data_IF_030293529008
#
_entry.id   IF_030293529008
#
_cell.length_a   1.000
_cell.length_b   1.000
_cell.length_c   1.000
_cell.angle_alpha   90.00
_cell.angle_beta   90.00
_cell.angle_gamma   90.00
#
_symmetry.space_group_name_H-M   'P 1'
#
loop_
_entity.id
_entity.type
_entity.pdbx_description
1 polymer ?
#
# COMPACT_ATOMS: atom_id res chain seq x y z
N UNK A 1 -20.76 5.29 5.80
CA UNK A 1 -20.31 6.98 6.39
C UNK A 1 -20.37 8.14 5.23
N UNK A 2 -20.24 8.04 3.89
CA UNK A 2 -20.16 9.04 2.69
C UNK A 2 -22.29 9.04 2.74
N UNK A 3 -22.64 8.24 2.55
CA UNK A 3 -24.30 8.67 2.58
C UNK A 3 -25.09 9.06 3.59
N UNK A 4 -24.45 8.83 4.73
CA UNK A 4 -25.08 9.35 5.87
C UNK A 4 -24.78 10.70 5.77
N UNK A 5 -23.79 11.04 5.45
CA UNK A 5 -23.01 12.45 5.37
C UNK A 5 -24.19 13.08 4.74
N UNK A 6 -23.90 12.39 3.29
CA UNK A 6 -24.94 12.95 2.05
C UNK A 6 -26.25 13.51 2.36
N UNK A 7 -26.66 12.84 3.24
CA UNK A 7 -28.05 12.76 4.31
C UNK A 7 -28.26 13.93 4.66
N UNK A 8 -27.10 14.07 5.77
CA UNK A 8 -27.27 15.54 6.37
C UNK A 8 -27.36 16.58 5.64
N UNK A 9 -25.91 16.67 4.93
CA UNK A 9 -25.53 17.91 4.16
C UNK A 9 -26.44 18.31 3.12
N UNK A 10 -27.46 17.16 2.75
CA UNK A 10 -28.36 17.41 1.30
C UNK A 10 -29.95 17.97 2.26
N UNK A 11 -30.13 17.23 3.86
CA UNK A 11 -30.85 17.96 4.00
C UNK A 11 -31.19 19.78 4.31
N UNK A 12 -29.96 20.14 5.20
CA UNK A 12 -29.70 21.14 5.39
C UNK A 12 -29.45 22.21 4.26
N UNK A 13 -29.70 22.06 2.85
CA UNK A 13 -29.09 22.29 1.49
C UNK A 13 -27.73 22.77 1.69
N UNK A 14 -27.04 22.06 2.26
CA UNK A 14 -25.43 22.55 1.77
C UNK A 14 -25.08 22.34 0.46
N UNK A 15 -24.32 23.33 -0.19
CA UNK A 15 -23.47 23.32 -1.33
C UNK A 15 -22.49 23.72 -1.09
N UNK A 16 -21.25 23.42 -2.52
CA UNK A 16 -19.92 23.83 -2.29
C UNK A 16 -19.73 24.58 -4.13
N UNK A 17 -19.19 25.36 -3.79
CA UNK A 17 -18.55 26.27 -5.02
C UNK A 17 -17.81 25.41 -5.96
N UNK A 18 -17.89 24.97 -7.23
CA UNK A 18 -16.72 24.64 -8.17
C UNK A 18 -15.86 25.54 -8.14
N UNK A 19 -14.96 25.60 -8.21
CA UNK A 19 -13.26 26.23 -7.99
C UNK A 19 -13.53 26.78 -9.79
N UNK A 20 -13.42 25.67 -10.55
CA UNK A 20 -13.19 26.50 -11.88
C UNK A 20 -14.07 27.03 -12.65
N UNK A 21 -15.95 26.69 -12.48
CA UNK A 21 -16.75 27.18 -12.71
C UNK A 21 -17.70 28.05 -11.97
N UNK A 22 -17.18 28.71 -10.44
CA UNK A 22 -17.77 29.43 -9.74
C UNK A 22 -19.26 29.27 -9.44
N UNK A 23 -19.90 27.73 -10.05
CA UNK A 23 -21.53 27.69 -9.71
C UNK A 23 -21.58 26.87 -8.56
N UNK A 24 -22.41 26.90 -7.37
CA UNK A 24 -22.90 26.13 -6.22
C UNK A 24 -23.27 25.02 -7.04
N UNK A 25 -22.76 23.54 -5.99
CA UNK A 25 -23.07 22.21 -6.60
C UNK A 25 -24.23 21.94 -5.45
N UNK A 26 -24.77 21.96 -5.30
CA UNK A 26 -25.65 20.78 -4.09
C UNK A 26 -25.69 19.55 -3.88
N UNK A 27 -25.44 19.62 -2.50
CA UNK A 27 -25.12 17.74 -1.98
C UNK A 27 -26.77 17.48 -2.30
N UNK A 28 -26.24 16.23 -3.08
CA UNK A 28 -27.48 15.42 -3.16
C UNK A 28 -27.40 14.02 -2.25
N UNK A 29 -28.96 14.34 -1.48
CA UNK A 29 -29.15 13.12 -0.39
C UNK A 29 -29.19 12.14 -0.65
N UNK A 30 -28.43 11.00 -1.02
CA UNK A 30 -28.56 9.70 -0.95
C UNK A 30 -29.20 8.63 -0.26
N UNK A 31 -30.03 9.12 0.80
CA UNK A 31 -30.77 8.12 1.13
C UNK A 31 -32.34 8.62 0.68
N UNK A 32 -32.59 9.79 -0.59
CA UNK A 32 -33.85 10.03 -0.87
C UNK A 32 -34.06 8.66 -1.80
N UNK A 33 -35.41 8.63 -2.18
CA UNK A 33 -35.71 7.36 -3.16
C UNK A 33 -35.42 8.11 -4.91
N UNK A 34 -35.13 8.95 -5.29
CA UNK A 34 -34.27 9.54 -6.29
C UNK A 34 -32.31 9.24 -5.73
N UNK A 35 -31.74 9.70 -5.20
CA UNK A 35 -30.72 9.32 -4.44
C UNK A 35 -30.11 8.05 -4.69
N UNK A 36 -31.15 7.13 -4.40
CA UNK A 36 -30.93 5.73 -4.42
C UNK A 36 -30.76 5.03 -5.46
N UNK A 37 -32.04 5.35 -6.11
CA UNK A 37 -32.14 5.23 -7.98
C UNK A 37 -30.79 5.62 -9.00
N UNK A 38 -30.48 6.88 -8.77
CA UNK A 38 -29.30 7.22 -9.15
C UNK A 38 -27.87 6.54 -8.96
N UNK A 39 -27.94 6.48 -7.45
CA UNK A 39 -26.77 5.48 -7.18
C UNK A 39 -26.48 4.21 -8.32
N UNK A 40 -27.86 3.57 -8.08
CA UNK A 40 -27.79 2.21 -8.87
C UNK A 40 -27.96 2.06 -10.37
N UNK A 41 -28.45 3.18 -10.92
CA UNK A 41 -28.30 3.48 -12.19
C UNK A 41 -27.44 4.23 -13.50
N UNK A 42 -26.35 4.64 -12.27
CA UNK A 42 -25.23 5.05 -12.46
C UNK A 42 -23.73 4.19 -11.98
N UNK A 43 -24.40 3.50 -11.62
CA UNK A 43 -23.16 2.21 -10.84
C UNK A 43 -21.93 1.79 -11.90
N UNK A 44 -23.01 1.32 -12.54
CA UNK A 44 -21.57 0.84 -14.19
C UNK A 44 -21.13 2.23 -14.75
N UNK A 45 -21.67 2.98 -15.16
CA UNK A 45 -21.05 4.19 -15.39
C UNK A 45 -19.91 4.63 -14.58
N UNK A 46 -20.17 4.51 -13.23
CA UNK A 46 -19.28 5.43 -12.50
C UNK A 46 -18.09 4.33 -12.74
N UNK A 47 -18.43 2.92 -12.47
CA UNK A 47 -17.04 2.14 -12.71
C UNK A 47 -16.44 2.21 -14.03
N UNK A 48 -17.00 2.32 -14.91
CA UNK A 48 -16.35 2.28 -15.95
C UNK A 48 -15.70 3.38 -16.45
N UNK A 49 -16.33 4.79 -16.16
CA UNK A 49 -15.56 5.84 -16.49
C UNK A 49 -14.39 6.28 -15.18
N UNK A 50 -14.10 5.43 -14.20
CA UNK A 50 -13.21 5.52 -13.02
C UNK A 50 -12.02 5.89 -13.94
N UNK A 51 -11.30 7.11 -14.07
CA UNK A 51 -10.55 7.30 -14.33
C UNK A 51 -8.87 6.34 -14.88
N UNK A 52 -8.54 6.16 -13.21
CA UNK A 52 -7.48 5.43 -12.81
C UNK A 52 -7.47 3.88 -13.22
N UNK A 53 -9.28 3.22 -13.32
CA UNK A 53 -9.35 1.77 -13.86
C UNK A 53 -7.98 1.17 -14.58
N UNK A 54 -8.11 1.55 -15.95
CA UNK A 54 -7.49 0.79 -16.56
C UNK A 54 -5.64 0.53 -15.85
N UNK A 55 -4.99 1.38 -15.62
CA UNK A 55 -4.26 1.31 -14.97
C UNK A 55 -3.98 0.62 -13.63
N UNK A 56 -4.42 0.45 -12.84
CA UNK A 56 -4.98 -0.51 -11.70
C UNK A 56 -4.76 -1.39 -12.21
N UNK A 57 -5.73 -1.95 -12.81
CA UNK A 57 -5.74 -3.54 -13.57
C UNK A 57 -4.43 -4.07 -14.41
N UNK A 58 -4.01 -3.46 -14.99
CA UNK A 58 -3.04 -3.63 -15.62
C UNK A 58 -1.37 -3.63 -14.69
N UNK A 59 -1.72 -2.96 -13.40
CA UNK A 59 -0.69 -3.12 -12.42
C UNK A 59 -0.88 -3.96 -11.56
N UNK A 60 -2.38 -4.52 -11.31
CA UNK A 60 -2.47 -5.89 -10.34
C UNK A 60 -2.08 -7.10 -11.42
N UNK A 61 -2.32 -7.35 -12.51
CA UNK A 61 -1.82 -8.05 -13.61
C UNK A 61 -0.46 -8.36 -13.47
N UNK A 62 0.38 -7.49 -13.22
CA UNK A 62 2.08 -7.25 -13.15
C UNK A 62 2.17 -7.98 -11.78
N UNK A 63 1.59 -6.99 -10.81
CA UNK A 63 1.66 -7.66 -9.59
C UNK A 63 1.62 -9.49 -9.23
N UNK A 64 0.38 -9.68 -9.74
CA UNK A 64 -0.01 -11.34 -9.78
C UNK A 64 0.81 -12.20 -10.60
N UNK A 65 1.71 -11.89 -11.49
CA UNK A 65 2.44 -12.41 -12.22
C UNK A 65 3.57 -12.42 -11.34
N UNK A 66 3.65 -11.38 -11.16
CA UNK A 66 5.57 -11.68 -10.03
C UNK A 66 5.01 -11.97 -8.70
N UNK A 67 4.37 -12.29 -8.14
CA UNK A 67 3.58 -12.67 -7.06
C UNK A 67 3.59 -14.76 -7.32
N UNK A 68 2.83 -14.78 -8.39
CA UNK A 68 2.68 -16.46 -8.78
C UNK A 68 4.28 -16.94 -9.24
N UNK A 69 5.21 -16.10 -10.10
CA UNK A 69 6.12 -16.77 -10.37
C UNK A 69 7.09 -17.35 -9.20
N UNK A 70 6.78 -16.96 -8.46
CA UNK A 70 7.76 -16.87 -6.96
C UNK A 70 8.70 -15.72 -7.09
N UNK A 71 8.81 -15.12 -7.77
CA UNK A 71 9.72 -13.81 -7.97
C UNK A 71 10.04 -13.31 -6.83
N UNK A 72 9.21 -12.78 -5.54
CA UNK A 72 9.39 -12.78 -4.83
C UNK A 72 10.15 -13.26 -3.59
N UNK A 73 9.60 -14.52 -3.56
CA UNK A 73 10.22 -15.42 -2.56
C UNK A 73 11.73 -15.92 -3.17
N UNK A 74 12.23 -16.38 -4.17
CA UNK A 74 13.57 -16.19 -4.78
C UNK A 74 14.23 -15.49 -4.56
N UNK A 75 14.01 -13.56 -4.49
CA UNK A 75 14.69 -12.63 -4.83
C UNK A 75 14.91 -12.87 -2.97
N UNK A 76 13.90 -12.87 -2.63
CA UNK A 76 14.85 -13.02 -1.03
C UNK A 76 15.55 -14.08 -0.20
N UNK A 77 15.43 -15.27 -0.66
CA UNK A 77 15.96 -16.72 -0.77
C UNK A 77 17.83 -16.29 -0.89
N UNK A 78 18.16 -15.74 -2.13
CA UNK A 78 18.91 -14.93 -2.68
C UNK A 78 19.98 -14.01 -1.52
N UNK A 79 19.00 -13.18 -1.02
CA UNK A 79 19.49 -12.20 -0.10
C UNK A 79 19.89 -12.92 1.21
N UNK A 80 19.38 -14.18 1.17
CA UNK A 80 20.16 -14.99 2.61
C UNK A 80 21.41 -15.40 2.45
N UNK A 81 22.09 -15.37 1.67
CA UNK A 81 23.62 -16.17 2.02
C UNK A 81 23.99 -15.68 3.43
N UNK A 82 25.23 -15.49 3.24
CA UNK A 82 26.24 -15.17 4.17
C UNK A 82 26.33 -14.27 4.78
N UNK A 83 24.86 -13.37 4.81
CA UNK A 83 24.85 -11.92 5.02
C UNK A 83 24.69 -11.33 6.47
N UNK A 84 25.47 -10.20 7.06
CA UNK A 84 25.05 -10.14 8.23
C UNK A 84 23.67 -10.22 8.68
N UNK A 85 23.48 -10.05 9.79
CA UNK A 85 21.99 -10.22 10.50
C UNK A 85 21.43 -8.72 10.34
N UNK A 86 21.97 -7.48 10.43
CA UNK A 86 21.40 -6.30 9.58
C UNK A 86 21.18 -6.13 8.43
N UNK A 87 22.11 -6.64 7.22
CA UNK A 87 21.54 -6.78 6.11
C UNK A 87 19.87 -7.59 6.01
N UNK A 88 20.51 -8.58 6.61
CA UNK A 88 18.94 -9.12 6.19
C UNK A 88 17.42 -8.60 7.06
N UNK A 89 17.89 -7.93 7.73
CA UNK A 89 16.38 -7.20 8.63
C UNK A 89 16.45 -6.31 7.41
N UNK A 90 17.54 -5.52 7.04
CA UNK A 90 17.41 -4.38 6.00
C UNK A 90 16.74 -4.77 4.67
N UNK A 91 16.94 -6.02 4.13
CA UNK A 91 16.46 -6.91 3.19
C UNK A 91 14.72 -6.81 2.96
N UNK A 92 14.63 -7.81 4.17
CA UNK A 92 12.96 -7.95 4.90
C UNK A 92 12.55 -6.26 4.50
N UNK A 93 13.05 -5.46 5.21
CA UNK A 93 12.19 -4.20 5.32
C UNK A 93 11.99 -3.26 4.01
N UNK A 94 13.01 -3.70 3.06
CA UNK A 94 12.98 -2.99 1.99
C UNK A 94 12.41 -3.72 0.55
N UNK A 95 12.05 -4.71 0.61
CA UNK A 95 11.10 -5.70 0.08
C UNK A 95 9.67 -6.04 0.70
N UNK A 96 9.56 -5.58 1.89
CA UNK A 96 8.40 -5.52 2.66
C UNK A 96 7.49 -4.25 1.90
N UNK A 97 8.36 -3.18 2.24
CA UNK A 97 7.86 -2.08 1.72
C UNK A 97 7.50 -2.00 0.22
N UNK A 98 8.11 -2.47 -0.78
CA UNK A 98 8.09 -2.85 -2.22
C UNK A 98 7.04 -4.15 -2.31
N UNK A 99 6.57 -4.47 -1.15
CA UNK A 99 5.14 -5.50 -1.79
C UNK A 99 4.18 -4.76 -1.85
N UNK A 100 4.06 -3.45 -1.79
CA UNK A 100 2.77 -2.81 -1.39
C UNK A 100 2.21 -2.54 -3.21
N UNK A 101 3.26 -2.95 -3.99
CA UNK A 101 3.35 -2.69 -5.90
C UNK A 101 1.98 -4.05 -6.07
N UNK A 102 2.32 -4.88 -5.08
CA UNK A 102 1.23 -6.44 -4.90
C UNK A 102 0.13 -5.86 -4.57
N UNK A 103 -0.43 -4.52 -3.85
CA UNK A 103 -1.49 -4.32 -2.99
C UNK A 103 -1.66 -5.11 -1.86
N UNK A 104 -2.70 -5.66 -1.46
CA UNK A 104 -2.78 -6.42 0.28
C UNK A 104 -2.46 -7.60 -0.12
N UNK A 105 -1.70 -8.12 -0.93
CA UNK A 105 -1.01 -9.59 -1.01
C UNK A 105 0.29 -9.45 -0.18
N UNK A 106 0.77 -8.45 -0.76
CA UNK A 106 2.30 -8.25 0.56
C UNK A 106 2.04 -7.92 1.52
N UNK A 107 0.86 -7.90 2.68
CA UNK A 107 0.51 -8.27 3.84
C UNK A 107 0.36 -9.77 4.24
N UNK A 108 -0.17 -10.61 3.35
CA UNK A 108 -0.29 -11.78 3.61
C UNK A 108 0.84 -12.74 3.61
N UNK A 109 2.11 -12.27 2.33
CA UNK A 109 2.88 -13.28 1.61
C UNK A 109 4.03 -12.61 2.89
N UNK A 110 4.81 -11.82 3.02
CA UNK A 110 5.75 -11.14 3.88
C UNK A 110 6.11 -11.71 5.07
N UNK A 111 5.13 -11.19 6.01
CA UNK A 111 5.45 -11.72 7.29
C UNK A 111 5.55 -13.29 8.20
N UNK A 112 4.95 -13.90 7.18
CA UNK A 112 5.73 -15.64 7.39
C UNK A 112 6.46 -15.94 6.92
N UNK A 113 6.64 -15.60 5.39
CA UNK A 113 8.23 -15.21 5.12
C UNK A 113 9.48 -14.64 6.30
N UNK A 114 9.01 -13.81 6.37
CA UNK A 114 9.94 -13.11 7.16
C UNK A 114 9.97 -13.71 8.31
N UNK A 115 9.20 -14.22 8.99
CA UNK A 115 8.85 -15.10 10.33
C UNK A 115 10.15 -16.58 10.19
N UNK A 116 9.67 -17.29 8.96
CA UNK A 116 11.02 -18.13 8.93
C UNK A 116 11.98 -17.53 8.38
N UNK A 117 12.59 -16.81 7.82
CA UNK A 117 13.82 -15.87 7.43
C UNK A 117 14.45 -15.86 9.05
N UNK A 118 13.80 -15.03 9.73
CA UNK A 118 14.43 -14.73 11.70
C UNK A 118 14.58 -15.98 12.15
N UNK A 119 13.79 -17.18 11.86
CA UNK A 119 14.29 -18.48 12.27
C UNK A 119 15.23 -18.94 11.85
N UNK A 120 15.30 -19.19 10.62
CA UNK A 120 16.60 -19.83 10.10
C UNK A 120 18.01 -18.99 10.63
N UNK A 121 17.72 -17.79 11.30
CA UNK A 121 18.46 -17.01 11.65
C UNK A 121 19.27 -16.98 13.20
N UNK A 122 18.37 -17.68 13.53
CA UNK A 122 18.21 -17.89 15.31
C UNK A 122 17.54 -17.12 16.07
N UNK A 123 16.91 -15.94 15.06
CA UNK A 123 16.02 -15.07 15.95
C UNK A 123 14.44 -15.00 16.06
N UNK A 124 13.84 -14.59 17.06
CA UNK A 124 12.36 -14.60 17.25
C UNK A 124 11.86 -14.80 15.98
N UNK A 125 10.99 -15.42 15.06
CA UNK A 125 9.91 -15.35 14.42
C UNK A 125 8.67 -14.35 14.28
N UNK A 126 8.64 -14.54 15.43
CA UNK A 126 7.75 -13.07 15.77
C UNK A 126 7.88 -12.33 15.71
N UNK A 127 9.52 -11.71 16.22
CA UNK A 127 10.27 -10.30 15.19
C UNK A 127 9.87 -10.40 13.73
N UNK A 128 10.39 -11.36 13.18
CA UNK A 128 10.36 -11.19 11.95
C UNK A 128 9.14 -10.76 11.33
N UNK A 129 8.08 -11.13 11.93
CA UNK A 129 6.52 -11.06 11.18
C UNK A 129 6.22 -9.62 11.38
N UNK A 130 6.64 -9.29 12.50
CA UNK A 130 6.51 -7.99 13.04
C UNK A 130 6.80 -6.36 12.01
N UNK A 131 8.23 -7.17 11.84
CA UNK A 131 9.52 -6.09 11.05
C UNK A 131 8.69 -6.19 9.82
N UNK A 132 8.06 -7.20 9.03
CA UNK A 132 7.98 -7.21 7.52
C UNK A 132 6.33 -7.03 7.70
N UNK A 133 5.73 -6.75 8.49
CA UNK A 133 4.62 -6.37 8.45
C UNK A 133 4.74 -4.61 9.09
N UNK A 134 5.31 -4.24 9.97
CA UNK A 134 5.59 -2.67 10.11
C UNK A 134 6.10 -2.03 8.61
N UNK A 135 7.11 -2.70 7.84
CA UNK A 135 7.67 -2.32 6.27
C UNK A 135 6.68 -2.38 5.32
N UNK A 136 5.30 -3.02 5.37
CA UNK A 136 4.39 -3.52 4.52
C UNK A 136 3.41 -1.66 4.82
N UNK A 137 3.14 -1.42 6.47
CA UNK A 137 2.44 -0.60 6.74
C UNK A 137 2.79 0.97 7.04
N UNK A 138 4.22 0.57 7.32
CA UNK A 138 4.84 1.89 7.64
C UNK A 138 5.07 2.41 6.38
N UNK A 139 5.74 1.80 5.59
CA UNK A 139 6.33 1.94 4.34
C UNK A 139 4.80 1.84 2.84
N UNK A 140 3.65 2.15 3.47
CA UNK A 140 2.47 2.37 2.55
C UNK A 140 3.02 3.26 1.31
N UNK A 141 3.06 2.70 -0.12
CA UNK A 141 2.83 3.35 -1.33
C UNK A 141 4.83 3.97 -1.24
N UNK A 142 5.55 4.06 -0.50
CA UNK A 142 7.02 4.38 -0.65
C UNK A 142 7.92 3.40 -1.24
N UNK A 143 7.31 3.11 -2.79
CA UNK A 143 7.64 2.02 -3.87
C UNK A 143 9.25 2.63 -4.46
N UNK A 144 9.97 1.91 -5.17
CA UNK A 144 10.73 2.32 -5.86
C UNK A 144 10.36 2.10 -7.55
N UNK A 145 9.59 1.51 -8.17
CA UNK A 145 8.83 0.86 -8.77
C UNK A 145 7.14 1.92 -8.87
N UNK A 146 6.86 2.79 -9.68
CA UNK A 146 5.20 3.23 -9.94
C UNK A 146 4.23 1.56 -9.67
N UNK A 147 3.40 1.63 -8.90
CA UNK A 147 2.70 0.55 -8.72
C UNK A 147 0.98 1.53 -8.58
N UNK A 148 0.32 0.68 -8.13
CA UNK A 148 -1.86 0.81 -8.46
C UNK A 148 -1.86 2.19 -7.83
N UNK A 149 -1.29 2.28 -6.51
CA UNK A 149 -1.48 3.55 -5.48
C UNK A 149 -1.13 5.31 -5.87
N UNK A 150 0.00 4.82 -7.29
CA UNK A 150 0.55 6.15 -8.00
C UNK A 150 -0.45 6.20 -9.09
N UNK A 151 -0.77 5.66 -9.68
CA UNK A 151 -2.10 5.12 -10.89
C UNK A 151 -3.60 6.17 -9.69
N UNK A 152 -3.86 5.43 -8.99
CA UNK A 152 -5.11 6.50 -8.49
C UNK A 152 -4.73 7.59 -7.91
N UNK A 153 -2.81 7.82 -7.42
CA UNK A 153 -3.25 9.24 -7.18
C UNK A 153 -3.19 10.50 -8.37
N UNK A 154 -2.47 10.01 -9.34
CA UNK A 154 -2.72 10.83 -10.65
C UNK A 154 -3.94 10.98 -10.88
N UNK A 155 -4.42 9.96 -11.13
CA UNK A 155 -6.12 10.31 -11.75
C UNK A 155 -7.30 10.96 -11.04
N UNK A 156 -6.74 10.94 -9.75
CA UNK A 156 -7.76 12.29 -9.11
C UNK A 156 -7.13 13.41 -9.19
N UNK A 157 -5.47 13.45 -8.76
CA UNK A 157 -4.48 15.17 -9.07
C UNK A 157 -4.72 15.49 -10.44
N UNK A 158 -4.66 14.84 -11.53
CA UNK A 158 -5.04 15.03 -12.71
C UNK A 158 -6.66 15.71 -13.10
N UNK A 159 -7.49 15.48 -12.56
CA UNK A 159 -9.14 15.22 -12.68
C UNK A 159 -9.23 16.66 -11.63
N UNK A 160 -9.09 16.79 -10.53
CA UNK A 160 -8.73 18.00 -9.92
C UNK A 160 -8.37 18.66 -9.99
N UNK A 161 -7.34 18.92 -10.80
CA UNK A 161 -6.23 20.29 -11.64
C UNK A 161 -7.18 20.80 -12.76
N UNK A 162 -7.36 19.87 -13.34
CA UNK A 162 -8.08 20.37 -14.47
C UNK A 162 -9.75 20.76 -14.47
N UNK A 163 -9.73 21.22 -12.88
CA UNK A 163 -11.11 21.72 -13.15
C UNK A 163 -10.67 23.56 -12.78
N UNK A 164 -9.69 23.71 -12.42
CA UNK A 164 -8.93 25.23 -12.35
C UNK A 164 -8.02 25.07 -13.63
N UNK A 165 -7.24 24.54 -14.01
CA UNK A 165 -6.52 24.55 -15.05
C UNK A 165 -7.04 23.32 -16.50
N UNK A 166 -7.78 23.60 -17.06
CA UNK A 166 -8.41 22.45 -18.40
C UNK A 166 -6.78 21.79 -19.24
N UNK A 167 -5.68 22.58 -19.07
CA UNK A 167 -4.61 22.38 -19.92
C UNK A 167 -3.77 21.83 -18.86
N UNK A 168 -3.83 21.36 -17.55
CA UNK A 168 -3.07 20.46 -16.71
C UNK A 168 -2.49 19.30 -17.25
N UNK A 169 -1.30 19.08 -17.22
CA UNK A 169 -0.81 17.76 -17.21
C UNK A 169 -0.15 16.91 -16.25
N UNK A 170 -0.77 16.10 -15.07
CA UNK A 170 0.17 15.41 -14.59
C UNK A 170 0.84 13.97 -15.31
N UNK A 171 1.72 13.34 -14.69
CA UNK A 171 2.20 12.11 -15.03
C UNK A 171 2.09 10.77 -13.53
N UNK A 172 2.20 10.01 -13.68
CA UNK A 172 1.88 8.95 -12.45
C UNK A 172 3.33 9.23 -11.72
N UNK A 173 4.94 9.73 -12.68
CA UNK A 173 5.86 9.80 -11.90
C UNK A 173 5.63 11.20 -10.91
N UNK A 174 5.07 11.81 -10.54
CA UNK A 174 4.17 12.92 -10.38
C UNK A 174 5.67 13.36 -8.69
N UNK A 175 4.95 12.31 -7.82
CA UNK A 175 5.65 11.91 -6.48
C UNK A 175 7.17 10.64 -6.51
N UNK A 176 7.44 9.88 -7.83
CA UNK A 176 8.13 9.09 -7.95
C UNK A 176 9.49 8.95 -6.96
N UNK A 177 9.96 10.32 -7.24
CA UNK A 177 11.89 10.78 -6.59
C UNK A 177 11.13 10.38 -5.58
N UNK A 178 10.13 11.27 -4.45
CA UNK A 178 10.18 11.48 -3.24
C UNK A 178 9.84 10.06 -2.28
N UNK A 179 9.29 8.95 -3.32
CA UNK A 179 8.94 8.32 -3.09
C UNK A 179 9.83 6.64 -2.79
N UNK A 180 11.10 7.29 -4.07
CA UNK A 180 12.66 6.12 -3.88
C UNK A 180 13.24 6.47 -2.41
N UNK A 181 13.03 7.92 -2.45
CA UNK A 181 13.87 8.47 -1.11
C UNK A 181 13.19 8.21 0.20
N UNK A 182 12.03 8.03 -0.17
CA UNK A 182 11.13 7.20 1.26
C UNK A 182 11.19 6.15 1.33
N UNK A 183 11.50 5.14 0.14
CA UNK A 183 11.88 4.23 0.84
C UNK A 183 12.83 3.40 1.24
N UNK A 184 14.03 4.28 1.05
CA UNK A 184 14.97 4.07 1.28
C UNK A 184 15.48 4.20 2.83
N UNK A 185 15.05 5.56 3.33
CA UNK A 185 15.46 5.77 4.51
C UNK A 185 13.93 5.43 5.36
N UNK A 186 13.35 4.77 5.28
CA UNK A 186 11.87 3.72 6.00
C UNK A 186 12.44 2.41 6.37
N UNK A 187 13.50 1.86 5.11
CA UNK A 187 14.20 0.52 5.38
C UNK A 187 15.42 1.01 6.77
N UNK A 188 16.58 1.97 6.19
CA UNK A 188 17.25 2.19 7.14
C UNK A 188 16.88 2.58 8.57
N UNK A 189 15.78 3.23 8.40
CA UNK A 189 15.20 3.83 9.98
C UNK A 189 14.69 2.77 10.86
N UNK A 190 14.11 1.25 9.93
CA UNK A 190 13.67 0.53 10.45
C UNK A 190 14.29 -0.49 10.83
N UNK A 191 15.78 -0.99 9.54
CA UNK A 191 16.40 -1.58 10.22
C UNK A 191 16.95 -1.27 11.36
N UNK A 192 17.68 0.38 11.68
CA UNK A 192 18.34 0.78 12.93
C UNK A 192 17.37 0.54 14.16
N UNK A 193 16.06 0.47 13.88
CA UNK A 193 15.33 0.56 14.71
C UNK A 193 14.72 -0.36 15.70
N UNK A 194 15.23 -1.58 14.75
CA UNK A 194 14.67 -3.18 14.76
C UNK A 194 16.09 -3.59 15.65
N UNK A 195 17.02 -3.51 15.02
CA UNK A 195 18.24 -3.83 15.33
C UNK A 195 18.75 -3.54 16.86
N UNK A 196 18.56 -2.01 16.98
CA UNK A 196 19.11 -1.52 18.08
C UNK A 196 17.62 -1.75 19.59
N UNK A 197 16.68 -1.68 19.60
CA UNK A 197 15.22 -1.64 20.31
C UNK A 197 14.96 -2.99 20.11
N UNK A 198 14.28 -3.52 18.81
CA UNK A 198 13.51 -4.57 18.96
C UNK A 198 13.99 -6.06 18.86
N UNK A 199 15.48 -5.99 19.10
CA UNK A 199 16.07 -7.67 18.97
C UNK A 199 16.16 -7.79 20.27
N UNK A 200 16.48 -6.33 21.13
CA UNK A 200 16.56 -7.00 22.54
C UNK A 200 15.24 -7.06 23.41
N UNK A 201 14.11 -7.02 23.14
CA UNK A 201 12.93 -7.22 23.42
C UNK A 201 12.25 -8.34 23.53
N UNK A 202 13.09 -8.88 22.28
CA UNK A 202 12.39 -10.64 21.87
C UNK A 202 13.68 -11.47 21.38
N UNK A 203 14.20 -11.75 22.49
CA UNK A 203 14.94 -12.73 23.32
C UNK A 203 14.71 -13.86 22.71
N UNK A 204 15.05 -14.83 22.12
CA UNK A 204 15.03 -15.97 21.66
C UNK A 204 15.96 -17.23 22.39
N UNK A 205 15.37 -17.72 22.70
CA UNK A 205 16.34 -18.88 23.17
C UNK A 205 16.31 -20.29 22.02
N UNK A 206 17.09 -21.03 22.27
CA UNK A 206 17.06 -22.51 21.65
C UNK A 206 15.91 -23.42 21.58
N UNK A 207 15.53 -23.14 22.80
CA UNK A 207 14.36 -24.10 23.25
C UNK A 207 13.00 -23.27 22.68
N UNK A 208 13.00 -21.54 23.02
CA UNK A 208 12.14 -21.31 21.97
C UNK A 208 11.84 -21.37 20.31
N UNK A 209 13.00 -21.74 19.81
CA UNK A 209 12.54 -21.73 18.30
C UNK A 209 11.95 -23.44 18.02
N UNK A 210 12.13 -24.61 18.93
CA UNK A 210 11.78 -25.62 18.70
C UNK A 210 10.56 -25.99 19.27
N UNK A 211 9.80 -24.43 20.20
CA UNK A 211 8.60 -24.84 19.96
C UNK A 211 7.80 -24.29 18.94
N UNK A 212 8.40 -23.78 17.75
CA UNK A 212 7.84 -23.79 16.53
C UNK A 212 8.47 -24.05 15.50
N UNK A 213 8.29 -25.51 15.85
CA UNK A 213 8.48 -26.86 15.08
C UNK A 213 7.59 -26.70 13.79
N UNK A 214 7.90 -25.80 13.03
CA UNK A 214 7.55 -26.11 11.43
C UNK A 214 7.81 -27.44 10.36
N UNK A 215 7.15 -28.34 11.10
CA UNK A 215 7.65 -29.63 10.24
C UNK A 215 7.80 -28.72 8.55
N UNK A 216 9.31 -29.00 8.30
CA UNK A 216 9.37 -28.44 6.38
C UNK A 216 8.84 -29.50 5.79
#
# INVERSE_FOLDING_TARGET
>A
MVVILSAVLGSIGYGAVHPGTGKTIQVVNLLTKDGFRDMYSKAVANYSNFAPLGMVMVCIIGAAVAEKSGFLVTMMKQVMGDAKSWMVTFAILFVAINANLAGDAGYIVMPPLAAVIYMGMGRSPVLGMIVAYAGCAGGFSANIMLGMTDALAYGFTESAARMIDPNYQATMAINWYFLIVSCILLAVFGTLLTEKFLVKRFPTTKEDLLKYNFDA
#
